data_IF_849225565933
#
_entry.id   IF_849225565933
#
_cell.length_a   1.000
_cell.length_b   1.000
_cell.length_c   1.000
_cell.angle_alpha   90.00
_cell.angle_beta   90.00
_cell.angle_gamma   90.00
#
_symmetry.space_group_name_H-M   'P 1'
#
loop_
_entity.id
_entity.type
_entity.pdbx_description
1 polymer ?
#
# COMPACT_ATOMS: atom_id res chain seq x y z
N UNK A 1 -14.98 27.87 -30.02
CA UNK A 1 -13.79 27.23 -29.80
C UNK A 1 -13.82 26.12 -30.28
N UNK A 2 -13.04 25.91 -31.37
CA UNK A 2 -12.28 24.57 -32.12
C UNK A 2 -12.99 23.54 -31.07
N UNK A 3 -12.68 22.35 -31.96
CA UNK A 3 -12.76 21.08 -31.07
C UNK A 3 -11.63 20.02 -31.59
N UNK A 4 -11.33 19.35 -30.06
CA UNK A 4 -9.74 18.66 -30.25
C UNK A 4 -10.36 17.37 -30.74
N UNK A 5 -11.41 17.34 -30.34
CA UNK A 5 -12.10 15.45 -30.18
C UNK A 5 -13.66 15.48 -31.18
N UNK A 6 -14.13 15.31 -32.33
CA UNK A 6 -14.69 15.24 -32.67
C UNK A 6 -15.90 13.69 -32.08
N UNK A 7 -15.04 12.83 -31.81
CA UNK A 7 -15.73 11.77 -31.03
C UNK A 7 -14.85 11.13 -29.44
N UNK A 8 -15.79 11.89 -28.65
CA UNK A 8 -15.36 11.86 -27.37
C UNK A 8 -16.07 11.11 -26.13
N UNK A 9 -15.94 10.94 -25.11
CA UNK A 9 -16.92 10.56 -24.43
C UNK A 9 -16.09 11.31 -22.86
N UNK A 10 -17.11 11.43 -22.00
CA UNK A 10 -17.22 12.09 -20.84
C UNK A 10 -18.08 10.62 -19.49
N UNK A 11 -17.04 10.87 -18.82
CA UNK A 11 -17.32 9.99 -17.76
C UNK A 11 -17.68 10.12 -16.38
N UNK A 12 -18.67 9.88 -15.55
CA UNK A 12 -19.24 10.32 -14.28
C UNK A 12 -19.12 8.99 -13.60
N UNK A 13 -18.30 8.99 -12.19
CA UNK A 13 -17.99 7.36 -11.70
C UNK A 13 -18.82 7.63 -10.00
N UNK A 14 -19.57 6.46 -9.96
CA UNK A 14 -20.16 6.26 -8.59
C UNK A 14 -19.58 4.97 -8.46
N UNK A 15 -19.97 4.39 -7.07
CA UNK A 15 -19.64 3.01 -6.85
C UNK A 15 -20.45 2.26 -7.07
N UNK A 16 -21.82 2.43 -7.50
CA UNK A 16 -22.50 1.56 -7.95
C UNK A 16 -23.14 1.75 -9.89
N UNK A 17 -23.27 3.17 -10.07
CA UNK A 17 -23.12 3.50 -11.34
C UNK A 17 -22.30 4.47 -12.25
N UNK A 18 -22.11 4.47 -13.51
CA UNK A 18 -20.93 4.96 -14.12
C UNK A 18 -22.30 5.91 -15.32
N UNK A 19 -22.10 6.53 -15.16
CA UNK A 19 -22.73 7.86 -16.06
C UNK A 19 -21.88 7.96 -17.44
N UNK A 20 -21.76 7.52 -18.57
CA UNK A 20 -21.50 7.96 -20.06
C UNK A 20 -22.26 9.00 -21.03
N UNK A 21 -21.35 10.09 -20.97
CA UNK A 21 -21.40 11.02 -22.22
C UNK A 21 -21.26 10.76 -23.37
N UNK A 22 -21.23 10.07 -24.39
CA UNK A 22 -20.46 10.16 -25.98
C UNK A 22 -20.92 11.31 -26.85
N UNK A 23 -19.91 12.13 -27.23
CA UNK A 23 -20.53 13.15 -28.00
C UNK A 23 -19.58 12.33 -29.59
N UNK A 24 -20.70 13.30 -30.78
CA UNK A 24 -20.29 12.97 -31.90
C UNK A 24 -20.30 13.98 -32.63
N UNK A 25 -19.55 14.76 -32.82
CA UNK A 25 -19.75 16.28 -33.29
C UNK A 25 -20.69 17.17 -32.51
N UNK A 26 -21.70 17.56 -33.04
CA UNK A 26 -22.82 18.11 -32.20
C UNK A 26 -24.11 17.11 -31.36
N UNK A 27 -23.51 16.28 -32.09
CA UNK A 27 -25.04 15.02 -31.45
C UNK A 27 -24.43 14.46 -29.57
N UNK A 28 -24.92 14.13 -28.99
CA UNK A 28 -24.80 13.41 -28.11
C UNK A 28 -25.32 12.08 -27.27
N UNK A 29 -25.24 11.09 -26.89
CA UNK A 29 -25.96 10.36 -26.14
C UNK A 29 -25.49 9.84 -24.64
N UNK A 30 -26.61 10.01 -24.17
CA UNK A 30 -26.13 9.42 -22.59
C UNK A 30 -26.53 8.09 -22.66
N UNK A 31 -25.49 7.22 -21.57
CA UNK A 31 -25.88 5.81 -20.92
C UNK A 31 -25.89 5.48 -19.61
N UNK A 32 -26.57 4.79 -19.06
CA UNK A 32 -26.19 4.21 -17.85
C UNK A 32 -25.42 2.96 -17.70
N UNK A 33 -24.66 2.54 -16.71
CA UNK A 33 -23.88 1.50 -17.05
C UNK A 33 -23.73 1.26 -15.25
N UNK A 34 -23.93 -0.19 -14.99
CA UNK A 34 -23.30 -0.93 -13.37
C UNK A 34 -21.83 -0.81 -13.91
N UNK A 35 -21.50 -0.91 -12.74
CA UNK A 35 -20.00 -0.90 -12.07
C UNK A 35 -19.45 -2.98 -12.35
N UNK A 36 -19.86 -3.38 -12.61
CA UNK A 36 -19.29 -4.76 -12.87
C UNK A 36 -19.02 -4.96 -14.08
N UNK A 37 -17.70 -6.30 -14.30
CA UNK A 37 -17.02 -6.56 -15.56
C UNK A 37 -17.49 -6.41 -16.64
N UNK A 38 -18.84 -7.35 -16.46
CA UNK A 38 -19.82 -7.11 -17.58
C UNK A 38 -20.30 -6.13 -18.58
N UNK A 39 -21.18 -5.33 -17.71
CA UNK A 39 -21.28 -4.00 -18.08
C UNK A 39 -20.29 -2.84 -18.58
N UNK A 40 -18.77 -2.88 -17.99
CA UNK A 40 -18.16 -1.90 -18.45
C UNK A 40 -17.19 -2.59 -19.83
N UNK A 41 -17.69 -4.07 -20.11
CA UNK A 41 -17.11 -4.27 -21.24
C UNK A 41 -18.37 -3.87 -22.40
N UNK A 42 -19.51 -3.89 -21.94
CA UNK A 42 -20.09 -3.72 -22.59
C UNK A 42 -20.42 -1.98 -23.22
N UNK A 43 -20.05 -1.47 -21.94
CA UNK A 43 -19.60 0.24 -22.55
C UNK A 43 -18.45 0.25 -23.46
N UNK A 44 -17.27 -0.39 -22.94
CA UNK A 44 -16.50 -0.21 -23.57
C UNK A 44 -16.48 -0.74 -25.34
N UNK A 45 -17.40 -1.66 -25.69
CA UNK A 45 -18.03 -1.99 -26.94
C UNK A 45 -18.13 -1.12 -27.48
N UNK A 46 -19.55 -0.23 -27.15
CA UNK A 46 -20.15 0.70 -26.96
C UNK A 46 -19.42 1.73 -27.92
N UNK A 47 -18.57 1.85 -27.03
CA UNK A 47 -17.17 3.61 -27.01
C UNK A 47 -16.23 3.12 -28.59
N UNK A 48 -16.07 1.61 -28.71
CA UNK A 48 -15.54 1.24 -29.98
C UNK A 48 -16.20 1.18 -31.42
N UNK A 49 -17.62 0.89 -31.64
CA UNK A 49 -18.87 0.82 -32.42
C UNK A 49 -18.91 2.44 -32.95
N UNK A 50 -18.85 3.48 -32.02
CA UNK A 50 -18.62 4.77 -32.22
C UNK A 50 -17.90 5.24 -32.62
N UNK A 51 -17.02 4.63 -32.52
CA UNK A 51 -14.84 5.10 -32.93
C UNK A 51 -14.97 6.12 -31.98
N UNK A 52 -14.75 5.72 -30.46
CA UNK A 52 -14.81 7.01 -29.67
C UNK A 52 -12.91 7.06 -29.76
N UNK A 53 -12.82 8.72 -30.03
CA UNK A 53 -10.91 8.72 -29.93
C UNK A 53 -10.67 8.94 -28.52
N UNK A 54 -11.12 9.36 -27.50
CA UNK A 54 -11.43 9.77 -26.49
C UNK A 54 -12.30 9.41 -25.50
N UNK A 55 -11.61 8.70 -24.23
CA UNK A 55 -12.19 8.83 -22.81
C UNK A 55 -11.51 9.82 -21.75
N UNK A 56 -12.13 10.45 -20.93
CA UNK A 56 -12.11 11.44 -19.59
C UNK A 56 -13.06 10.61 -18.67
N UNK A 57 -12.35 10.68 -17.87
CA UNK A 57 -13.12 10.28 -16.15
C UNK A 57 -12.47 11.07 -14.85
N UNK A 58 -13.52 11.10 -14.08
CA UNK A 58 -12.89 11.94 -12.81
C UNK A 58 -12.08 10.64 -11.83
N UNK A 59 -11.25 11.15 -10.97
CA UNK A 59 -10.37 10.35 -10.41
C UNK A 59 -10.59 9.98 -8.75
N UNK A 60 -12.56 10.18 -8.95
CA UNK A 60 -12.62 9.80 -7.70
C UNK A 60 -12.70 8.47 -7.33
N UNK A 61 -11.68 8.64 -5.75
CA UNK A 61 -11.46 7.27 -5.07
C UNK A 61 -10.69 6.41 -5.84
N UNK A 62 -11.27 5.36 -5.87
CA UNK A 62 -10.11 4.14 -6.66
C UNK A 62 -11.42 3.28 -7.71
N UNK A 63 -12.12 3.91 -8.30
CA UNK A 63 -13.31 4.06 -8.93
C UNK A 63 -13.38 3.45 -10.18
N UNK A 64 -12.22 4.88 -10.71
CA UNK A 64 -11.80 4.69 -11.72
C UNK A 64 -10.29 3.60 -12.20
N UNK A 65 -9.99 3.19 -11.44
CA UNK A 65 -8.87 2.17 -11.93
C UNK A 65 -9.70 0.71 -12.37
N UNK A 66 -10.62 0.29 -12.69
CA UNK A 66 -11.32 -0.74 -13.03
C UNK A 66 -11.76 -0.55 -14.53
N UNK A 67 -12.23 0.57 -14.80
CA UNK A 67 -12.99 1.07 -15.70
C UNK A 67 -11.52 1.34 -16.63
N UNK A 68 -10.62 1.87 -16.06
CA UNK A 68 -9.33 2.33 -17.14
C UNK A 68 -8.72 1.13 -17.45
N UNK A 69 -8.59 0.60 -16.68
CA UNK A 69 -7.79 -0.97 -16.76
C UNK A 69 -8.72 -1.42 -18.00
N UNK A 70 -10.06 -1.52 -17.97
CA UNK A 70 -10.66 -2.35 -19.18
C UNK A 70 -10.60 -1.35 -20.69
N UNK A 71 -10.89 0.09 -20.17
CA UNK A 71 -10.65 0.65 -21.37
C UNK A 71 -9.33 0.55 -21.96
N UNK A 72 -8.31 0.64 -21.03
CA UNK A 72 -6.67 -0.03 -21.74
C UNK A 72 -6.66 -1.15 -22.19
N UNK A 73 -7.24 -2.32 -21.58
CA UNK A 73 -6.87 -3.67 -22.33
C UNK A 73 -7.71 -3.65 -23.62
N UNK A 74 -8.79 -3.03 -24.10
CA UNK A 74 -9.52 -2.82 -25.07
C UNK A 74 -9.37 -1.68 -26.08
N UNK A 75 -8.09 -0.95 -25.77
CA UNK A 75 -7.10 -0.35 -26.84
C UNK A 75 -7.99 0.66 -27.42
N UNK A 76 -8.72 1.54 -26.31
CA UNK A 76 -9.39 2.91 -26.20
C UNK A 76 -8.68 3.90 -25.16
N UNK A 77 -8.28 4.79 -25.83
CA UNK A 77 -7.30 5.88 -25.29
C UNK A 77 -8.47 6.62 -24.22
N UNK A 78 -7.83 6.78 -22.47
CA UNK A 78 -8.66 7.21 -21.61
C UNK A 78 -7.39 8.52 -20.73
N UNK A 79 -8.41 9.20 -20.30
CA UNK A 79 -7.56 10.11 -19.58
C UNK A 79 -8.19 10.30 -17.92
N UNK A 80 -7.75 10.67 -16.94
CA UNK A 80 -7.88 10.51 -15.58
C UNK A 80 -7.85 12.20 -15.19
N UNK A 81 -9.28 12.73 -14.59
CA UNK A 81 -8.66 14.10 -14.66
C UNK A 81 -8.50 14.37 -12.76
N UNK A 82 -8.17 15.31 -12.37
CA UNK A 82 -8.41 15.86 -11.28
C UNK A 82 -9.62 16.46 -11.14
N UNK A 83 -10.65 15.76 -9.84
CA UNK A 83 -11.62 16.47 -9.38
C UNK A 83 -11.76 18.02 -9.31
N UNK A 84 -10.12 18.23 -8.53
CA UNK A 84 -9.85 19.39 -8.14
C UNK A 84 -9.47 20.67 -9.20
N UNK A 85 -9.38 20.35 -10.21
CA UNK A 85 -9.25 21.07 -11.87
C UNK A 85 -10.46 21.36 -12.21
N UNK A 86 -11.46 20.37 -12.03
CA UNK A 86 -12.78 20.00 -13.00
C UNK A 86 -13.74 21.52 -12.01
N UNK A 87 -13.38 21.39 -10.67
CA UNK A 87 -14.05 22.51 -9.87
C UNK A 87 -13.78 23.94 -9.97
N UNK A 88 -12.83 23.84 -10.87
CA UNK A 88 -11.90 25.43 -10.46
C UNK A 88 -12.82 26.24 -12.28
N UNK A 89 -12.93 25.33 -12.99
CA UNK A 89 -14.33 25.64 -14.32
C UNK A 89 -15.44 26.00 -13.85
N UNK A 90 -16.03 27.23 -14.18
CA UNK A 90 -17.39 27.46 -13.86
C UNK A 90 -18.40 27.27 -14.38
N UNK A 91 -19.27 26.37 -13.61
CA UNK A 91 -20.64 25.64 -14.57
C UNK A 91 -21.40 25.02 -13.19
N UNK A 92 -22.42 24.68 -14.04
CA UNK A 92 -23.23 24.16 -13.27
C UNK A 92 -23.53 22.52 -12.83
N UNK A 93 -23.61 22.39 -11.37
CA UNK A 93 -23.85 20.58 -11.19
C UNK A 93 -25.22 20.25 -10.92
N UNK A 94 -25.05 19.14 -11.75
CA UNK A 94 -26.23 17.38 -11.39
C UNK A 94 -25.20 16.73 -12.34
N UNK A 95 -25.74 14.99 -11.73
CA UNK A 95 -24.86 13.81 -11.80
C UNK A 95 -25.10 13.80 -13.25
N UNK A 96 -25.62 13.82 -14.05
CA UNK A 96 -25.78 13.71 -15.64
C UNK A 96 -25.22 14.78 -15.92
N UNK A 97 -25.61 16.53 -15.45
CA UNK A 97 -24.47 17.22 -16.13
C UNK A 97 -23.10 17.12 -15.64
N UNK A 98 -23.12 16.01 -14.82
CA UNK A 98 -21.16 16.03 -14.61
C UNK A 98 -20.27 14.94 -15.81
N UNK A 99 -21.60 14.01 -16.08
CA UNK A 99 -20.94 13.45 -17.31
C UNK A 99 -20.61 13.88 -18.83
N UNK A 100 -21.75 14.75 -19.03
CA UNK A 100 -21.88 15.93 -20.16
C UNK A 100 -20.66 17.15 -20.12
N UNK A 101 -20.72 17.47 -18.85
CA UNK A 101 -19.61 18.54 -18.82
C UNK A 101 -18.00 18.09 -18.95
N UNK A 102 -18.10 16.67 -18.37
CA UNK A 102 -16.81 16.49 -18.50
C UNK A 102 -16.33 16.18 -19.77
N UNK A 103 -17.47 15.82 -20.89
CA UNK A 103 -17.55 15.36 -22.25
C UNK A 103 -17.40 16.66 -23.03
N UNK A 104 -17.74 17.39 -22.38
CA UNK A 104 -17.45 19.07 -23.05
C UNK A 104 -16.42 19.89 -22.67
N UNK A 105 -15.42 19.78 -21.43
CA UNK A 105 -14.51 20.28 -21.55
C UNK A 105 -13.49 18.93 -22.14
N UNK A 106 -13.86 17.92 -22.45
CA UNK A 106 -12.64 17.05 -23.18
C UNK A 106 -13.04 17.29 -24.55
N UNK A 107 -14.01 17.69 -25.34
CA UNK A 107 -13.74 18.13 -26.93
C UNK A 107 -13.17 19.19 -27.12
N UNK A 108 -13.44 19.93 -26.14
CA UNK A 108 -12.44 21.21 -26.14
C UNK A 108 -11.35 21.61 -25.77
N UNK A 109 -10.70 20.28 -25.34
CA UNK A 109 -9.26 20.40 -24.80
C UNK A 109 -9.29 21.30 -23.51
N UNK A 110 -10.13 21.34 -23.46
CA UNK A 110 -9.79 22.48 -21.52
C UNK A 110 -9.43 20.91 -20.36
N UNK A 111 -9.55 19.78 -20.05
CA UNK A 111 -8.97 18.85 -19.30
C UNK A 111 -7.24 18.56 -19.36
N UNK A 112 -6.81 18.57 -18.25
CA UNK A 112 -5.43 18.14 -18.02
C UNK A 112 -5.20 16.80 -17.70
N UNK A 113 -4.88 16.01 -18.33
CA UNK A 113 -4.58 14.35 -17.58
C UNK A 113 -3.73 14.53 -16.30
N UNK A 114 -4.16 13.63 -15.66
CA UNK A 114 -3.05 12.67 -14.80
C UNK A 114 -2.64 12.52 -15.25
N UNK A 115 -1.02 12.03 -14.67
CA UNK A 115 -0.33 10.98 -15.23
C UNK A 115 -0.49 9.95 -14.40
N UNK A 116 -0.39 8.78 -15.74
CA UNK A 116 -1.10 7.89 -15.15
C UNK A 116 -0.19 6.53 -15.44
N UNK A 117 0.72 6.21 -14.69
CA UNK A 117 1.91 4.93 -14.81
C UNK A 117 1.01 3.99 -16.10
N UNK A 118 2.33 3.22 -16.83
CA UNK A 118 1.73 1.92 -17.28
C UNK A 118 1.45 0.61 -15.96
N UNK A 119 0.94 -0.03 -17.15
CA UNK A 119 0.32 -1.25 -16.38
C UNK A 119 1.83 -1.85 -15.25
N UNK A 120 2.45 -2.00 -15.72
CA UNK A 120 3.62 -3.08 -14.76
C UNK A 120 4.13 -1.92 -14.10
N UNK A 121 4.66 -0.74 -13.79
CA UNK A 121 4.28 0.45 -12.83
C UNK A 121 3.41 0.39 -11.88
N UNK A 122 1.85 0.73 -12.42
CA UNK A 122 1.01 -0.02 -11.52
C UNK A 122 1.01 -0.53 -10.54
N UNK A 123 1.14 -1.62 -10.86
CA UNK A 123 1.15 -3.18 -9.99
C UNK A 123 2.38 -3.22 -9.33
N UNK A 124 3.52 -2.69 -9.59
CA UNK A 124 4.76 -2.68 -8.88
C UNK A 124 4.85 -1.47 -7.49
N UNK A 125 3.80 -0.16 -8.01
CA UNK A 125 3.41 0.51 -6.68
C UNK A 125 2.33 0.40 -5.57
N UNK A 126 1.75 -0.84 -6.14
CA UNK A 126 0.44 -1.54 -5.29
C UNK A 126 1.39 -2.42 -4.36
N UNK A 127 2.37 -3.42 -4.66
CA UNK A 127 3.30 -4.01 -4.11
C UNK A 127 4.08 -3.44 -3.24
N UNK A 128 4.71 -2.31 -3.55
CA UNK A 128 4.99 -1.29 -2.69
C UNK A 128 4.49 -0.99 -1.57
N UNK A 129 3.31 -0.50 -1.91
CA UNK A 129 2.36 0.41 -1.12
C UNK A 129 1.75 -0.72 0.08
N UNK A 130 1.79 -1.74 -0.50
CA UNK A 130 1.32 -2.82 0.10
C UNK A 130 2.24 -3.13 0.97
N UNK A 131 3.55 -3.51 0.75
CA UNK A 131 4.63 -3.74 1.55
C UNK A 131 5.14 -2.68 2.74
N UNK A 132 4.40 -1.63 2.39
CA UNK A 132 4.96 -0.33 3.44
C UNK A 132 4.07 -0.71 4.68
N UNK A 133 2.72 -0.57 4.07
CA UNK A 133 1.58 -1.00 5.17
C UNK A 133 2.30 -2.03 6.49
N UNK A 134 2.63 -3.22 5.71
CA UNK A 134 2.79 -4.55 6.51
C UNK A 134 4.24 -4.02 7.30
N UNK A 135 5.18 -3.14 6.67
CA UNK A 135 6.23 -2.80 7.72
C UNK A 135 5.53 -1.56 8.83
N UNK A 136 4.77 -0.84 8.93
CA UNK A 136 3.94 -0.30 9.67
C UNK A 136 2.77 -0.91 10.46
N UNK A 137 2.46 -2.39 10.18
CA UNK A 137 1.92 -2.76 10.88
C UNK A 137 2.73 -3.76 12.10
N UNK A 138 3.78 -4.31 11.32
CA UNK A 138 5.14 -4.70 12.33
C UNK A 138 5.17 -3.68 13.56
N UNK A 139 5.90 -2.57 13.10
CA UNK A 139 6.34 -1.67 13.97
C UNK A 139 5.14 -1.32 15.21
N UNK A 140 3.56 -1.18 14.72
CA UNK A 140 2.85 -1.03 16.34
C UNK A 140 2.36 -2.44 16.79
N UNK A 141 2.77 -3.83 16.09
CA UNK A 141 3.12 -5.06 17.03
C UNK A 141 4.48 -4.85 18.09
N UNK A 142 5.26 -4.39 17.15
CA UNK A 142 6.50 -4.59 18.12
C UNK A 142 6.60 -3.40 19.67
N UNK A 143 5.52 -2.26 19.59
CA UNK A 143 5.39 -1.10 20.27
C UNK A 143 4.29 -1.88 21.31
N UNK A 144 3.13 -2.94 21.04
CA UNK A 144 2.93 -4.00 21.51
C UNK A 144 3.62 -4.75 22.85
N UNK A 145 4.25 -5.08 21.98
CA UNK A 145 5.29 -6.35 22.65
C UNK A 145 6.23 -5.69 24.00
N UNK A 146 6.88 -4.36 23.60
CA UNK A 146 7.21 -3.76 24.57
C UNK A 146 6.36 -3.03 25.42
N UNK A 147 5.22 -2.26 25.23
CA UNK A 147 4.33 -1.93 26.16
C UNK A 147 4.02 -3.57 27.11
N UNK A 148 3.66 -4.30 26.59
CA UNK A 148 3.26 -6.13 27.21
C UNK A 148 4.39 -6.62 28.42
N UNK A 149 6.19 -5.81 27.79
CA UNK A 149 7.39 -6.09 28.22
C UNK A 149 7.12 -5.24 29.77
N UNK A 150 7.13 -4.04 29.48
CA UNK A 150 7.19 -3.15 30.43
C UNK A 150 6.05 -3.19 31.79
N UNK A 151 4.92 -3.24 31.13
CA UNK A 151 3.46 -4.20 31.92
C UNK A 151 3.92 -5.72 33.11
N UNK A 152 5.13 -6.21 32.72
CA UNK A 152 5.72 -7.26 33.22
C UNK A 152 7.13 -7.06 34.33
N UNK A 153 7.20 -5.82 34.00
CA UNK A 153 8.68 -5.20 34.58
C UNK A 153 9.29 -5.93 34.19
N UNK A 154 10.10 -6.27 32.41
CA UNK A 154 10.56 -6.61 31.98
C UNK A 154 11.46 -5.49 30.97
N UNK A 155 12.62 -5.06 31.14
CA UNK A 155 13.16 -4.04 30.57
C UNK A 155 14.47 -4.61 29.67
N UNK A 156 13.96 -5.35 28.39
CA UNK A 156 14.39 -5.78 27.58
C UNK A 156 14.95 -4.73 26.45
N UNK A 157 13.98 -3.56 26.24
CA UNK A 157 14.65 -2.54 25.76
C UNK A 157 16.07 -1.82 26.37
N UNK A 158 16.21 -1.88 27.55
CA UNK A 158 17.54 -1.37 28.08
C UNK A 158 18.78 -1.78 27.63
N UNK A 159 18.58 -3.09 27.19
CA UNK A 159 19.41 -4.57 27.01
C UNK A 159 20.19 -4.35 25.62
N UNK A 160 19.51 -4.79 25.20
CA UNK A 160 18.49 -5.34 23.67
C UNK A 160 18.24 -4.27 22.75
N UNK A 161 19.16 -3.81 21.29
CA UNK A 161 18.81 -2.63 20.94
C UNK A 161 18.00 -2.91 19.79
N UNK A 162 17.52 -4.38 19.61
CA UNK A 162 16.53 -5.05 18.34
C UNK A 162 15.30 -5.76 18.99
N UNK A 163 14.61 -5.44 19.75
CA UNK A 163 13.85 -6.57 20.31
C UNK A 163 13.20 -7.32 19.47
N UNK A 164 13.27 -7.34 18.08
CA UNK A 164 12.57 -8.10 16.90
C UNK A 164 13.79 -9.17 16.62
N UNK A 165 15.23 -8.58 17.19
CA UNK A 165 16.33 -9.69 16.76
C UNK A 165 16.51 -10.95 17.69
N UNK A 166 17.40 -11.86 16.77
CA UNK A 166 17.20 -12.59 17.32
C UNK A 166 17.64 -13.47 18.88
N UNK A 167 18.23 -12.36 19.08
CA UNK A 167 18.95 -12.52 20.94
C UNK A 167 17.39 -12.19 21.83
N UNK A 168 17.12 -10.87 21.28
CA UNK A 168 15.32 -10.53 22.34
C UNK A 168 14.36 -11.85 21.92
N UNK A 169 14.53 -12.40 20.50
CA UNK A 169 13.57 -13.43 20.37
C UNK A 169 13.70 -14.84 21.21
N UNK A 170 14.95 -15.10 21.52
CA UNK A 170 15.64 -16.15 22.19
C UNK A 170 15.69 -15.97 23.67
N UNK A 171 15.29 -15.16 24.06
CA UNK A 171 15.26 -14.64 25.65
C UNK A 171 13.87 -14.36 25.92
N UNK A 172 12.95 -14.07 24.98
CA UNK A 172 11.32 -14.18 25.13
C UNK A 172 11.12 -15.53 25.22
N UNK A 173 11.33 -16.45 24.26
CA UNK A 173 11.14 -17.69 24.20
C UNK A 173 11.46 -18.34 25.69
N UNK A 174 12.91 -18.17 26.37
CA UNK A 174 13.08 -18.93 27.55
C UNK A 174 12.28 -18.10 28.45
N UNK A 175 12.03 -16.64 28.66
CA UNK A 175 11.09 -16.38 29.90
C UNK A 175 9.55 -16.97 29.45
N UNK A 176 9.26 -17.02 28.20
CA UNK A 176 7.43 -17.58 28.16
C UNK A 176 7.74 -19.48 28.69
N UNK A 177 8.95 -19.76 28.32
CA UNK A 177 8.52 -21.10 29.51
C UNK A 177 8.58 -21.00 30.25
N UNK A 178 8.73 -20.19 31.71
CA UNK A 178 8.86 -19.66 33.06
C UNK A 178 10.19 -20.05 33.58
N UNK A 179 10.75 -20.19 32.72
CA UNK A 179 11.88 -19.75 33.97
C UNK A 179 12.77 -18.62 34.05
N UNK A 180 13.20 -18.48 35.43
CA UNK A 180 13.86 -17.05 35.51
C UNK A 180 15.45 -17.24 35.34
N UNK A 181 16.05 -16.12 35.25
CA UNK A 181 17.35 -16.21 34.56
C UNK A 181 18.23 -15.54 35.86
N UNK A 182 18.26 -16.70 36.71
CA UNK A 182 19.34 -16.47 37.50
C UNK A 182 20.45 -16.35 37.09
N UNK A 183 21.91 -16.30 37.69
CA UNK A 183 23.52 -16.09 37.32
C UNK A 183 23.46 -17.66 36.70
N UNK A 184 23.16 -18.84 36.92
CA UNK A 184 24.13 -19.79 36.39
C UNK A 184 23.03 -19.95 35.39
N UNK A 185 21.78 -20.18 34.98
CA UNK A 185 21.08 -19.87 33.99
C UNK A 185 21.54 -18.61 32.51
N UNK A 186 21.97 -17.68 33.60
CA UNK A 186 22.54 -16.54 32.62
C UNK A 186 24.22 -16.96 32.09
N UNK A 187 24.94 -17.44 32.74
CA UNK A 187 26.07 -17.94 32.04
C UNK A 187 25.80 -19.15 31.49
N UNK A 188 24.47 -19.81 31.43
CA UNK A 188 24.23 -21.25 30.50
C UNK A 188 23.68 -20.35 29.03
N UNK A 189 23.11 -19.35 28.81
CA UNK A 189 22.72 -18.72 28.17
C UNK A 189 23.63 -17.77 27.39
N UNK A 190 24.32 -17.49 27.73
CA UNK A 190 25.90 -16.53 27.46
C UNK A 190 26.21 -18.09 26.41
N UNK A 191 26.83 -18.78 27.24
CA UNK A 191 27.80 -20.22 26.62
C UNK A 191 26.83 -20.18 25.09
N UNK A 192 25.49 -20.87 25.63
CA UNK A 192 24.61 -21.38 24.36
C UNK A 192 24.49 -20.08 22.91
N UNK A 193 25.16 -19.03 22.99
CA UNK A 193 24.59 -17.29 22.28
C UNK A 193 23.15 -17.36 22.11
N UNK A 194 22.45 -17.51 23.03
CA UNK A 194 21.04 -16.96 23.15
C UNK A 194 21.37 -15.20 23.41
N UNK A 195 22.07 -15.05 24.92
CA UNK A 195 22.48 -13.81 24.80
C UNK A 195 23.64 -13.43 24.64
N UNK A 196 23.52 -12.30 23.22
CA UNK A 196 24.47 -11.79 22.32
C UNK A 196 25.54 -11.60 23.07
N UNK A 197 27.01 -11.68 23.05
CA UNK A 197 28.46 -11.36 23.57
C UNK A 197 28.42 -10.20 23.82
N UNK A 198 28.19 -9.24 22.45
CA UNK A 198 28.51 -7.54 22.33
C UNK A 198 27.63 -7.05 23.18
N UNK A 199 26.86 -7.01 24.11
CA UNK A 199 26.07 -6.10 25.06
C UNK A 199 26.71 -5.42 25.88
N UNK A 200 26.31 -4.50 25.73
CA UNK A 200 27.25 -3.06 26.66
C UNK A 200 26.96 -3.32 27.99
N UNK A 201 25.25 -3.62 28.68
CA UNK A 201 25.27 -4.41 29.63
C UNK A 201 25.86 -5.47 31.16
N UNK A 202 25.89 -4.91 31.84
CA UNK A 202 26.64 -6.30 33.19
C UNK A 202 26.02 -7.56 33.26
N UNK A 203 26.68 -8.75 33.36
CA UNK A 203 25.74 -9.78 33.51
C UNK A 203 24.66 -8.81 34.38
N UNK A 204 24.82 -8.25 35.95
CA UNK A 204 23.59 -8.43 36.80
C UNK A 204 22.75 -7.51 36.24
N UNK A 205 23.05 -6.58 35.42
CA UNK A 205 21.72 -5.40 35.19
C UNK A 205 20.96 -6.51 34.05
N UNK A 206 21.35 -7.16 33.53
CA UNK A 206 20.76 -7.75 32.14
C UNK A 206 19.89 -8.86 32.91
N UNK A 207 20.61 -9.88 34.22
CA UNK A 207 19.79 -10.05 34.96
C UNK A 207 18.33 -9.45 35.27
N UNK A 208 18.87 -8.20 36.26
CA UNK A 208 17.93 -7.32 36.69
C UNK A 208 16.70 -7.00 35.75
N UNK A 209 17.14 -6.79 34.62
CA UNK A 209 16.13 -5.97 33.69
C UNK A 209 15.68 -7.26 32.73
N UNK A 210 15.73 -8.56 33.33
CA UNK A 210 15.27 -9.80 32.86
C UNK A 210 14.19 -10.24 33.82
N UNK A 211 14.18 -10.14 35.28
CA UNK A 211 13.61 -10.76 36.22
C UNK A 211 12.05 -10.07 36.45
N UNK A 212 11.55 -10.02 35.13
CA UNK A 212 10.03 -9.36 35.72
C UNK A 212 8.95 -10.56 36.01
N UNK A 213 7.73 -10.41 35.81
CA UNK A 213 6.41 -11.37 36.76
C UNK A 213 5.65 -11.39 35.31
N UNK A 214 5.52 -12.24 34.85
CA UNK A 214 4.01 -12.58 33.72
C UNK A 214 3.32 -13.88 34.13
N UNK A 215 1.81 -12.97 34.15
CA UNK A 215 0.72 -13.99 34.17
C UNK A 215 0.51 -15.10 33.16
N UNK A 216 0.04 -15.96 33.48
CA UNK A 216 -0.32 -17.06 32.49
C UNK A 216 -0.98 -16.43 31.64
N UNK A 217 -1.84 -15.21 31.36
CA UNK A 217 -2.81 -14.62 30.25
C UNK A 217 -1.79 -14.23 29.80
N UNK A 218 -0.70 -12.92 30.16
CA UNK A 218 0.18 -12.37 29.68
C UNK A 218 1.24 -13.10 28.84
N UNK A 219 1.48 -14.66 29.12
CA UNK A 219 2.44 -15.26 28.43
C UNK A 219 1.57 -16.21 27.39
N UNK A 220 0.56 -15.86 27.09
CA UNK A 220 -0.47 -16.25 26.08
C UNK A 220 -0.63 -15.14 24.94
N UNK A 221 -1.03 -14.20 25.77
CA UNK A 221 -0.90 -13.07 24.62
C UNK A 221 0.32 -12.47 24.23
N UNK A 222 1.83 -12.82 24.53
CA UNK A 222 2.78 -12.59 24.14
C UNK A 222 2.75 -13.77 22.75
N UNK A 223 3.13 -14.87 23.33
CA UNK A 223 2.84 -15.61 22.24
C UNK A 223 2.44 -15.57 20.85
N UNK A 224 0.96 -14.98 21.12
CA UNK A 224 0.28 -15.26 20.02
C UNK A 224 0.72 -13.28 19.04
N UNK A 225 0.69 -12.74 19.80
CA UNK A 225 1.94 -11.28 19.32
C UNK A 225 3.15 -11.84 18.73
N UNK A 226 3.87 -12.98 19.31
CA UNK A 226 5.22 -13.38 18.73
C UNK A 226 4.89 -14.15 16.97
N UNK A 227 4.01 -14.86 16.96
CA UNK A 227 3.55 -15.13 16.52
C UNK A 227 3.17 -14.53 14.54
N UNK A 228 2.46 -13.38 15.33
CA UNK A 228 1.49 -12.64 14.69
C UNK A 228 2.98 -11.84 14.00
N UNK A 229 4.59 -11.21 14.35
CA UNK A 229 5.38 -10.98 14.29
C UNK A 229 6.17 -11.44 13.21
N UNK A 230 6.24 -12.85 13.24
CA UNK A 230 6.59 -14.03 12.35
C UNK A 230 5.88 -13.86 11.21
N UNK A 231 4.81 -14.02 10.92
CA UNK A 231 3.89 -13.79 9.74
C UNK A 231 4.04 -12.47 8.83
N UNK A 232 4.17 -11.55 9.43
CA UNK A 232 4.36 -10.05 9.05
C UNK A 232 5.79 -10.15 8.81
N UNK A 233 6.93 -10.75 8.91
CA UNK A 233 8.43 -10.62 9.01
C UNK A 233 8.17 -11.87 7.48
N UNK A 234 7.49 -12.85 7.48
CA UNK A 234 7.52 -13.80 6.45
C UNK A 234 6.60 -13.26 5.04
N UNK A 235 5.67 -12.52 5.41
CA UNK A 235 5.12 -11.50 4.43
C UNK A 235 5.99 -10.38 3.65
N UNK A 236 6.02 -9.79 4.74
CA UNK A 236 7.41 -8.68 4.37
C UNK A 236 8.21 -9.10 3.15
N UNK A 237 8.86 -10.59 3.63
CA UNK A 237 10.07 -10.97 2.54
C UNK A 237 9.31 -11.01 1.55
N UNK A 238 8.33 -11.84 1.63
CA UNK A 238 8.02 -12.55 -0.04
C UNK A 238 7.47 -11.04 -0.71
N UNK A 239 7.13 -10.36 -0.30
CA UNK A 239 6.91 -8.98 -1.08
C UNK A 239 8.19 -8.40 -1.30
N UNK A 240 9.00 -8.23 -0.65
CA UNK A 240 10.72 -8.00 -1.34
C UNK A 240 11.17 -8.62 -2.35
N UNK A 241 10.82 -10.07 -2.18
CA UNK A 241 11.17 -11.11 -2.99
C UNK A 241 10.23 -10.51 -4.89
N UNK A 242 9.09 -10.59 -4.18
CA UNK A 242 8.32 -10.19 -5.47
C UNK A 242 8.37 -8.79 -6.40
N UNK A 243 8.88 -7.84 -5.46
CA UNK A 243 9.07 -6.43 -5.85
C UNK A 243 10.61 -6.50 -6.79
N UNK A 244 10.96 -7.40 -6.19
CA UNK A 244 13.27 -7.60 -6.40
C UNK A 244 12.50 -7.96 -8.26
N UNK A 245 11.67 -8.85 -8.54
CA UNK A 245 11.59 -10.23 -9.29
C UNK A 245 10.67 -8.89 -10.48
N UNK A 246 9.84 -8.57 -9.80
CA UNK A 246 8.89 -7.61 -11.27
C UNK A 246 9.87 -6.43 -11.30
N UNK A 247 10.60 -6.12 -10.76
CA UNK A 247 11.50 -4.45 -11.29
C UNK A 247 12.27 -4.99 -12.72
N UNK A 248 12.27 -4.16 -13.58
CA UNK A 248 13.09 -4.27 -14.72
C UNK A 248 14.40 -3.97 -13.85
N UNK A 249 15.72 -4.41 -14.98
CA UNK A 249 17.10 -4.38 -15.13
C UNK A 249 17.10 -2.64 -14.62
N UNK A 250 16.87 -1.76 -15.36
CA UNK A 250 17.24 -0.23 -15.64
C UNK A 250 16.48 0.15 -14.35
N UNK A 251 15.44 0.02 -13.77
CA UNK A 251 14.88 0.22 -12.27
C UNK A 251 15.40 -0.07 -11.37
N UNK A 252 16.09 -1.17 -11.16
CA UNK A 252 16.91 -1.76 -10.51
C UNK A 252 17.89 -1.17 -9.98
N UNK A 253 18.75 -0.58 -11.20
CA UNK A 253 19.93 0.14 -11.66
C UNK A 253 19.63 1.38 -11.58
N UNK A 254 18.36 2.18 -11.24
CA UNK A 254 18.00 3.59 -10.87
C UNK A 254 18.02 3.38 -9.12
N UNK A 255 17.11 2.35 -8.93
CA UNK A 255 17.28 2.38 -7.45
C UNK A 255 18.30 2.32 -6.67
N UNK A 256 19.78 1.58 -6.93
CA UNK A 256 20.74 1.69 -6.36
C UNK A 256 21.38 3.06 -6.19
N UNK A 257 21.21 3.72 -7.39
CA UNK A 257 21.53 4.59 -7.55
C UNK A 257 21.33 5.89 -6.76
N UNK A 258 20.03 5.75 -6.24
CA UNK A 258 18.90 6.86 -5.32
C UNK A 258 19.42 6.14 -3.86
N UNK A 259 19.65 5.21 -3.73
CA UNK A 259 20.20 4.38 -2.55
C UNK A 259 21.33 5.00 -2.10
N UNK A 260 22.41 5.36 -2.72
CA UNK A 260 23.55 6.19 -2.23
C UNK A 260 23.22 7.65 -1.91
N UNK A 261 21.90 8.24 -2.04
CA UNK A 261 21.70 9.57 -1.20
C UNK A 261 21.19 9.00 0.28
N UNK A 262 22.17 10.33 1.00
CA UNK A 262 22.24 10.17 2.53
C UNK A 262 20.44 10.27 3.08
N UNK A 263 19.99 8.93 3.81
CA UNK A 263 18.36 9.16 4.07
C UNK A 263 17.79 8.25 3.45
N UNK A 264 18.20 7.98 1.78
CA UNK A 264 17.38 6.96 1.26
C UNK A 264 17.75 5.07 1.09
N UNK A 265 16.92 4.69 2.12
CA UNK A 265 17.38 3.05 2.41
C UNK A 265 16.58 2.57 1.17
N UNK A 266 16.72 1.47 0.99
CA UNK A 266 16.30 -0.29 0.58
C UNK A 266 15.16 0.31 0.54
N UNK A 267 14.12 0.78 1.10
CA UNK A 267 12.57 0.64 1.72
C UNK A 267 12.20 2.01 1.68
N UNK A 268 12.61 2.82 1.35
CA UNK A 268 12.38 4.20 1.15
C UNK A 268 11.06 4.60 -0.44
#
# INVERSE_FOLDING_TARGET
MDKVYDKCCGIDLHKKLIVACFKQGNRQEIRDFGATTRELLEMADWLKEGGCEMVAMESTASYWKPLYNILETCGLKAMVVNAQHMKAVPGRKTDVKDAEWIADLLQHGLLTASYIPDKDQRELRELVRYRKSLVGERARELNRLQKMLEGANIKISGTIRDINGKSARNILEHLLSGRQIDSAEYDILYEKKVIAHNLKATKEQIIDDLNGVMSALQKKMMRILLNHLDELNAHIRELDDDIDNFMKPEEKEAAKVIQDIPGIGNTS
#
